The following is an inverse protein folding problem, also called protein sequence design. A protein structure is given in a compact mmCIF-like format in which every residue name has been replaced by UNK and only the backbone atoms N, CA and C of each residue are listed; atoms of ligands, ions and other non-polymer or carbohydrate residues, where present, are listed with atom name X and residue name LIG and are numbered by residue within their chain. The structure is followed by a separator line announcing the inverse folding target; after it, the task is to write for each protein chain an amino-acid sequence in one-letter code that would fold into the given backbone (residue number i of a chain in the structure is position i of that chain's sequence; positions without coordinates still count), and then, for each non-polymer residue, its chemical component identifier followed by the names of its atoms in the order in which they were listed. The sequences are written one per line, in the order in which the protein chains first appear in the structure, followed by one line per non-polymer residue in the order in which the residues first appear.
data_IF_758374605838
#
_entry.id   IF_758374605838
#
_cell.length_a   1.000
_cell.length_b   1.000
_cell.length_c   1.000
_cell.angle_alpha   90.00
_cell.angle_beta   90.00
_cell.angle_gamma   90.00
#
_symmetry.space_group_name_H-M   'P 1'
#
loop_
_entity.id
_entity.type
_entity.pdbx_description
1 polymer ?
#
# COMPACT_ATOMS: atom_id res chain seq x y z
N UNK A 1 -3.05 -26.00 12.83
CA UNK A 1 -3.88 -24.85 11.96
C UNK A 1 -3.65 -23.36 13.11
N UNK A 2 -3.38 -22.70 12.22
CA UNK A 2 -2.86 -20.90 12.43
C UNK A 2 -4.36 -20.69 13.34
N UNK A 3 -4.02 -20.12 14.54
CA UNK A 3 -5.13 -19.19 14.80
C UNK A 3 -5.19 -17.78 14.12
N UNK A 4 -6.21 -16.87 14.70
CA UNK A 4 -6.36 -15.59 13.87
C UNK A 4 -5.75 -14.78 14.93
N UNK A 5 -5.51 -15.53 16.09
CA UNK A 5 -4.46 -14.34 16.51
C UNK A 5 -2.68 -14.71 15.90
N UNK A 6 -2.80 -15.79 15.95
CA UNK A 6 -1.24 -16.37 15.54
C UNK A 6 -1.16 -15.40 14.21
N UNK A 7 -2.29 -15.15 13.13
CA UNK A 7 -2.15 -14.60 11.87
C UNK A 7 -2.07 -13.15 12.30
N UNK A 8 -2.51 -12.61 13.29
CA UNK A 8 -2.56 -11.05 13.18
C UNK A 8 -0.90 -10.65 13.89
N UNK A 9 -0.46 -11.88 15.17
CA UNK A 9 0.42 -11.65 15.63
C UNK A 9 1.79 -11.77 14.52
N UNK A 10 1.49 -12.31 13.34
CA UNK A 10 2.65 -12.97 12.21
C UNK A 10 2.71 -11.38 11.49
N UNK A 11 1.55 -10.68 10.77
CA UNK A 11 1.23 -9.50 9.72
C UNK A 11 2.24 -8.26 10.84
N UNK A 12 1.87 -8.29 12.38
CA UNK A 12 2.25 -7.05 12.88
C UNK A 12 4.10 -7.38 12.85
N UNK A 13 4.60 -8.69 12.79
CA UNK A 13 5.85 -9.05 13.15
C UNK A 13 6.28 -8.45 11.65
N UNK A 14 5.73 -9.23 10.18
CA UNK A 14 6.14 -8.98 9.10
C UNK A 14 6.09 -7.40 9.00
N UNK A 15 5.10 -6.62 9.10
CA UNK A 15 5.53 -5.46 8.61
C UNK A 15 5.79 -4.40 9.44
N UNK A 16 6.64 -4.80 10.64
CA UNK A 16 8.12 -3.92 11.20
C UNK A 16 9.24 -4.36 10.87
N UNK A 17 9.22 -5.91 10.58
CA UNK A 17 10.43 -6.19 9.43
C UNK A 17 10.85 -5.23 8.01
N UNK A 18 9.45 -5.19 7.43
CA UNK A 18 9.33 -4.11 6.14
C UNK A 18 10.16 -2.95 7.12
N UNK A 19 9.02 -2.17 7.64
CA UNK A 19 9.97 -1.11 8.03
C UNK A 19 11.17 -0.79 8.23
N UNK A 20 12.04 -1.89 9.46
CA UNK A 20 13.42 -1.92 9.22
C UNK A 20 14.09 -2.31 8.28
N UNK A 21 13.46 -2.95 7.17
CA UNK A 21 14.42 -2.91 5.85
C UNK A 21 14.47 -1.80 5.19
N UNK A 22 13.43 -0.91 4.90
CA UNK A 22 13.21 0.58 4.30
C UNK A 22 14.33 1.37 5.58
N UNK A 23 14.58 1.19 6.56
CA UNK A 23 15.61 2.43 7.17
C UNK A 23 17.00 3.03 6.25
N UNK A 24 17.45 1.49 6.22
CA UNK A 24 18.80 1.85 5.41
C UNK A 24 18.75 2.61 3.96
N UNK A 25 17.82 2.31 3.43
CA UNK A 25 17.90 3.20 2.30
C UNK A 25 17.62 4.49 1.43
N UNK A 26 18.70 4.90 0.89
CA UNK A 26 18.57 6.16 0.05
C UNK A 26 17.58 6.31 -0.44
N UNK A 27 17.34 7.17 -1.37
CA UNK A 27 16.44 8.15 -2.45
C UNK A 27 16.68 7.61 -3.97
N UNK A 28 18.20 7.11 -3.87
CA UNK A 28 18.72 6.19 -5.31
C UNK A 28 18.00 4.91 -5.36
N UNK A 29 18.06 4.43 -4.32
CA UNK A 29 17.40 3.20 -3.50
C UNK A 29 16.23 2.81 -4.04
N UNK A 30 15.59 3.85 -3.50
CA UNK A 30 13.90 4.07 -3.95
C UNK A 30 13.41 3.91 -4.69
N UNK A 31 14.10 5.25 -5.99
CA UNK A 31 13.38 4.79 -6.62
C UNK A 31 13.97 4.58 -8.21
N UNK A 32 15.17 3.78 -8.14
CA UNK A 32 15.58 2.35 -8.41
C UNK A 32 13.93 1.45 -9.00
N UNK A 33 13.98 1.36 -10.42
CA UNK A 33 13.53 0.44 -10.88
C UNK A 33 14.01 -1.05 -10.83
N UNK A 34 13.79 -2.29 -10.30
CA UNK A 34 14.06 -3.48 -10.69
C UNK A 34 13.27 -4.57 -9.80
N UNK A 35 11.77 -4.27 -10.33
CA UNK A 35 11.19 -5.24 -10.34
C UNK A 35 9.97 -4.89 -11.46
N UNK A 36 10.39 -5.39 -12.74
CA UNK A 36 9.62 -5.41 -13.85
C UNK A 36 9.42 -3.40 -14.14
N UNK A 37 8.77 -2.72 -13.97
CA UNK A 37 8.44 -1.43 -13.66
C UNK A 37 8.47 -0.62 -13.00
N UNK A 38 8.60 -1.62 -11.84
CA UNK A 38 8.36 -1.16 -10.17
C UNK A 38 9.49 -0.73 -9.81
N UNK A 39 9.85 0.58 -9.36
CA UNK A 39 10.71 1.14 -7.66
C UNK A 39 10.39 0.52 -6.92
N UNK A 40 11.35 0.52 -5.67
CA UNK A 40 11.06 -0.16 -4.24
C UNK A 40 10.01 1.11 -3.83
N UNK A 41 10.11 2.12 -3.83
CA UNK A 41 9.05 3.23 -3.80
C UNK A 41 7.43 2.84 -4.42
N UNK A 42 7.89 2.33 -5.67
CA UNK A 42 5.96 1.51 -6.08
C UNK A 42 5.35 0.31 -5.68
N UNK A 43 6.45 -0.50 -4.66
CA UNK A 43 6.18 -1.47 -4.09
C UNK A 43 5.35 -1.28 -2.54
N UNK A 44 6.02 -0.09 -2.01
CA UNK A 44 5.59 0.76 -0.61
C UNK A 44 4.35 1.12 -0.76
N UNK A 45 4.15 2.09 -1.94
CA UNK A 45 3.02 2.88 -1.94
C UNK A 45 2.01 1.42 -2.56
N UNK A 46 2.21 0.88 -3.05
CA UNK A 46 1.15 -0.19 -3.70
C UNK A 46 1.02 -1.09 -2.44
N UNK A 47 1.62 -1.44 -1.18
CA UNK A 47 1.45 -2.11 -0.07
C UNK A 47 0.25 -1.40 0.65
N UNK A 48 1.08 0.00 1.02
CA UNK A 48 0.28 0.73 2.02
C UNK A 48 -1.07 1.26 1.52
N UNK A 49 -1.41 1.34 -0.30
CA UNK A 49 -2.38 1.48 -0.47
C UNK A 49 -3.50 0.19 -0.02
N UNK A 50 -2.96 -0.93 -0.49
CA UNK A 50 -3.85 -2.02 0.00
C UNK A 50 -4.47 -2.38 1.71
N UNK A 51 -3.27 -2.12 2.10
CA UNK A 51 -3.36 -1.48 3.74
C UNK A 51 -4.34 -0.90 3.65
N UNK A 52 -4.52 0.36 3.77
CA UNK A 52 -5.75 1.37 3.79
C UNK A 52 -7.02 0.78 3.31
N UNK A 53 -6.97 0.66 1.80
CA UNK A 53 -8.44 -0.02 1.44
C UNK A 53 -8.73 -1.16 2.27
N UNK A 54 -8.45 -1.68 2.73
CA UNK A 54 -8.82 -3.21 3.10
C UNK A 54 -9.65 -2.64 4.70
N UNK A 55 -9.30 -1.49 5.44
CA UNK A 55 -9.48 -1.49 6.63
C UNK A 55 -11.32 -1.00 6.47
N UNK A 56 -11.72 -0.38 5.52
CA UNK A 56 -13.42 -0.15 5.88
C UNK A 56 -14.09 -1.69 4.81
N UNK A 57 -13.53 -2.77 4.30
CA UNK A 57 -13.97 -3.35 4.02
C UNK A 57 -13.87 -4.51 5.29
N UNK A 58 -13.16 -4.63 6.09
CA UNK A 58 -12.74 -5.25 6.94
C UNK A 58 -14.36 -4.92 8.53
N UNK A 59 -13.82 -3.50 7.68
CA UNK A 59 -15.29 -2.63 9.12
C UNK A 59 -16.54 -3.49 8.95
N UNK A 60 -16.88 -3.58 7.54
CA UNK A 60 -18.02 -3.49 6.85
C UNK A 60 -18.53 -5.26 7.55
N UNK A 61 -17.57 -6.32 7.12
CA UNK A 61 -17.63 -7.76 7.62
C UNK A 61 -17.91 -7.55 9.15
N UNK A 62 -16.71 -6.77 9.80
CA UNK A 62 -17.41 -6.62 11.33
C UNK A 62 -18.33 -6.32 12.23
N UNK A 63 -19.19 -5.72 10.87
CA UNK A 63 -20.59 -5.15 10.98
C UNK A 63 -21.36 -6.00 10.26
N UNK A 64 -21.88 -7.73 9.88
CA UNK A 64 -22.11 -8.36 9.13
C UNK A 64 -22.68 -7.20 7.63
N UNK A 65 -22.05 -6.66 7.49
CA UNK A 65 -22.69 -6.22 5.69
C UNK A 65 -21.11 -6.64 4.75
N UNK A 66 -21.39 -6.48 3.35
CA UNK A 66 -20.37 -6.77 2.13
C UNK A 66 -19.16 -6.10 2.41
N UNK A 67 -17.90 -6.81 2.63
CA UNK A 67 -16.49 -6.68 2.24
C UNK A 67 -16.69 -4.70 1.52
N UNK A 68 -16.97 -5.67 -0.08
CA UNK A 68 -16.90 -4.76 -1.46
C UNK A 68 -18.17 -4.02 -1.42
N UNK A 69 -18.07 -2.58 -1.62
CA UNK A 69 -19.75 -2.10 -1.86
C UNK A 69 -20.16 -2.18 -3.24
N UNK A 70 -21.73 -2.13 -3.62
CA UNK A 70 -22.00 -2.60 -4.53
C UNK A 70 -21.29 -1.49 -5.84
N UNK A 71 -21.30 -1.67 -6.79
CA UNK A 71 -20.39 -0.77 -7.58
C UNK A 71 -18.96 -1.15 -7.44
N UNK A 72 -18.28 -1.08 -6.65
CA UNK A 72 -17.13 -1.73 -6.91
C UNK A 72 -16.23 -3.04 -6.76
N UNK A 73 -15.67 -2.95 -7.92
CA UNK A 73 -15.04 -4.42 -7.98
C UNK A 73 -13.38 -4.74 -8.39
N UNK A 74 -12.75 -5.25 -7.62
CA UNK A 74 -11.54 -5.93 -7.90
C UNK A 74 -11.12 -6.82 -9.09
N UNK A 75 -11.87 -7.18 -9.59
CA UNK A 75 -11.48 -7.52 -11.13
C UNK A 75 -10.30 -7.75 -12.01
N UNK A 76 -10.31 -6.06 -11.82
CA UNK A 76 -9.33 -5.60 -12.87
C UNK A 76 -8.27 -5.13 -11.62
N UNK A 77 -7.23 -5.65 -10.75
CA UNK A 77 -6.57 -5.36 -10.25
C UNK A 77 -5.25 -4.43 -10.10
N UNK A 78 -4.74 -5.01 -12.02
CA UNK A 78 -3.54 -4.22 -12.69
C UNK A 78 -4.37 -2.85 -12.63
N UNK A 79 -5.50 -2.40 -13.01
CA UNK A 79 -6.39 -1.25 -13.57
C UNK A 79 -6.04 -0.50 -11.81
N UNK A 80 -6.63 -0.89 -10.92
CA UNK A 80 -6.61 -0.67 -9.45
C UNK A 80 -5.54 -0.30 -8.86
N UNK A 81 -4.46 -1.51 -9.40
CA UNK A 81 -3.13 -0.70 -8.91
C UNK A 81 -2.59 0.09 -9.65
N UNK A 82 -2.73 0.82 -10.77
CA UNK A 82 -2.47 1.28 -11.88
C UNK A 82 -2.79 2.92 -11.19
N UNK A 83 -4.10 2.70 -11.15
CA UNK A 83 -4.73 4.57 -10.37
C UNK A 83 -4.58 4.72 -9.09
N UNK A 84 -4.18 3.68 -8.31
CA UNK A 84 -3.34 4.19 -7.04
C UNK A 84 -2.13 5.33 -7.36
N UNK A 85 -1.42 4.04 -8.08
CA UNK A 85 0.01 4.32 -8.76
C UNK A 85 -0.08 5.96 -9.13
N UNK A 86 -0.96 6.43 -10.17
CA UNK A 86 -1.20 8.26 -10.26
C UNK A 86 -1.77 8.93 -9.40
N UNK A 87 -2.54 8.21 -8.48
CA UNK A 87 -3.44 9.28 -7.76
C UNK A 87 -2.19 9.54 -6.42
N UNK A 88 -1.56 8.87 -5.81
CA UNK A 88 -0.29 8.74 -4.62
C UNK A 88 0.57 9.69 -5.00
N UNK A 89 1.22 9.52 -6.54
CA UNK A 89 1.90 10.92 -6.81
C UNK A 89 1.78 12.00 -6.76
N UNK A 90 0.12 12.31 -7.28
CA UNK A 90 -0.32 14.07 -7.46
C UNK A 90 0.21 14.95 -5.93
N UNK A 91 -0.14 14.23 -4.74
CA UNK A 91 -0.46 14.76 -3.89
C UNK A 91 1.13 15.23 -3.22
N UNK A 92 1.71 13.67 -3.36
CA UNK A 92 3.10 14.06 -2.17
C UNK A 92 4.23 14.18 -3.54
N UNK A 93 4.12 14.84 -4.64
CA UNK A 93 5.03 15.79 -5.74
C UNK A 93 4.80 16.72 -5.42
N UNK A 94 2.99 17.63 -5.39
CA UNK A 94 2.85 18.37 -5.21
C UNK A 94 3.67 19.08 -4.08
N UNK A 95 3.21 18.70 -2.77
CA UNK A 95 3.65 18.90 -1.21
C UNK A 95 5.02 19.02 -1.11
N UNK A 96 5.92 17.74 -1.64
CA UNK A 96 7.10 18.21 -2.01
C UNK A 96 8.14 19.09 -3.15
N UNK A 97 7.39 19.39 -3.86
CA UNK A 97 7.53 20.87 -5.28
C UNK A 97 7.10 22.20 -4.04
N UNK A 98 6.42 22.42 -2.92
CA UNK A 98 6.18 23.23 -2.37
C UNK A 98 7.04 23.36 -1.07
N UNK A 99 7.45 22.53 -0.90
CA UNK A 99 8.93 22.48 0.07
C UNK A 99 10.68 22.88 -0.51
N UNK A 100 10.29 22.76 -1.52
CA UNK A 100 11.24 23.01 -1.94
C UNK A 100 11.65 24.23 -3.07
N UNK A 101 10.40 24.82 -3.17
CA UNK A 101 10.41 25.76 -3.58
C UNK A 101 10.42 25.83 -5.38
N UNK A 102 9.50 25.18 -5.84
CA UNK A 102 9.97 24.63 -7.19
C UNK A 102 8.05 24.48 -7.52
#
# INVERSE_FOLDING_TARGET
METKDDLLDQAAREFRALHDALRGLNEGDLTRVWLGVWSTKDIVVHISGWHREMIPALERLARGERPIPEGVSYDDVDAWNSAHHYREHGHQIRSWRERQGL
#
